data_IF_075720538743
#
_entry.id   IF_075720538743
#
_cell.length_a   1.000
_cell.length_b   1.000
_cell.length_c   1.000
_cell.angle_alpha   90.00
_cell.angle_beta   90.00
_cell.angle_gamma   90.00
#
_symmetry.space_group_name_H-M   'P 1'
#
loop_
_entity.id
_entity.type
_entity.pdbx_description
1 polymer ?
#
# COMPACT_ATOMS: atom_id res chain seq x y z
N UNK A 1 -10.03 -43.50 20.75
CA UNK A 1 -8.70 -43.55 19.78
C UNK A 1 -9.08 -42.66 18.76
N UNK A 2 -9.89 -43.42 17.78
CA UNK A 2 -9.64 -42.79 16.21
C UNK A 2 -10.36 -41.69 16.61
N UNK A 3 -11.63 -41.41 16.97
CA UNK A 3 -12.32 -40.26 17.00
C UNK A 3 -11.66 -38.62 17.60
N UNK A 4 -11.07 -39.01 18.43
CA UNK A 4 -10.39 -38.35 19.00
C UNK A 4 -9.00 -37.72 18.34
N UNK A 5 -8.14 -38.45 17.37
CA UNK A 5 -7.63 -38.45 16.11
C UNK A 5 -8.02 -37.87 15.01
N UNK A 6 -9.30 -38.39 14.91
CA UNK A 6 -10.14 -37.09 13.68
C UNK A 6 -10.25 -35.47 14.05
N UNK A 7 -10.95 -35.71 15.13
CA UNK A 7 -11.04 -34.62 15.94
C UNK A 7 -9.68 -33.63 16.20
N UNK A 8 -8.74 -33.67 16.27
CA UNK A 8 -7.20 -33.76 15.93
C UNK A 8 -6.63 -33.02 14.77
N UNK A 9 -7.37 -33.91 13.84
CA UNK A 9 -6.89 -33.49 12.36
C UNK A 9 -7.81 -32.67 11.64
N UNK A 10 -8.89 -32.30 12.77
CA UNK A 10 -10.24 -31.40 11.72
C UNK A 10 -9.87 -29.90 12.20
N UNK A 11 -8.98 -30.32 13.33
CA UNK A 11 -8.71 -28.74 13.81
C UNK A 11 -7.71 -28.19 13.70
N UNK A 12 -6.46 -29.24 12.92
CA UNK A 12 -5.41 -28.70 12.39
C UNK A 12 -5.28 -28.40 10.59
N UNK A 13 -6.63 -28.52 10.40
CA UNK A 13 -7.30 -28.42 8.83
C UNK A 13 -7.60 -26.91 8.84
N UNK A 14 -8.16 -26.71 9.56
CA UNK A 14 -8.50 -24.80 10.47
C UNK A 14 -7.80 -23.70 10.20
N UNK A 15 -6.52 -24.42 10.79
CA UNK A 15 -5.39 -23.48 10.90
C UNK A 15 -4.58 -22.88 9.57
N UNK A 16 -4.46 -24.07 8.44
CA UNK A 16 -3.98 -23.76 7.46
C UNK A 16 -4.24 -22.62 6.39
N UNK A 17 -5.48 -21.87 6.66
CA UNK A 17 -5.87 -21.28 5.63
C UNK A 17 -5.40 -19.52 5.67
N UNK A 18 -4.84 -19.18 6.80
CA UNK A 18 -5.11 -17.50 6.98
C UNK A 18 -3.55 -16.97 6.76
N UNK A 19 -2.31 -17.89 6.23
CA UNK A 19 -0.92 -17.31 5.79
C UNK A 19 -0.70 -17.07 4.33
N UNK A 20 -1.58 -16.88 3.55
CA UNK A 20 -1.38 -16.65 1.80
C UNK A 20 -2.08 -14.92 2.39
N UNK A 21 -0.97 -13.95 2.24
CA UNK A 21 -1.60 -12.48 1.62
C UNK A 21 -0.62 -11.36 1.89
N UNK A 22 -0.11 -11.82 3.30
CA UNK A 22 0.98 -10.38 3.98
C UNK A 22 2.01 -10.34 3.36
N UNK A 23 2.51 -10.38 1.69
CA UNK A 23 3.58 -9.82 0.98
C UNK A 23 4.19 -8.18 1.37
N UNK A 24 4.16 -8.29 2.60
CA UNK A 24 4.79 -6.80 2.91
C UNK A 24 5.49 -6.28 1.96
N UNK A 25 5.53 -5.47 1.08
CA UNK A 25 6.20 -4.82 0.10
C UNK A 25 7.65 -4.47 0.77
N UNK A 26 8.36 -5.16 1.21
CA UNK A 26 9.35 -5.17 2.24
C UNK A 26 10.89 -4.86 0.80
N UNK A 27 11.83 -3.54 1.25
CA UNK A 27 12.80 -3.33 0.78
C UNK A 27 12.99 -2.81 -0.58
N UNK A 28 12.15 -1.91 -1.43
CA UNK A 28 12.58 -1.17 -2.51
C UNK A 28 12.93 0.22 -1.70
N UNK A 29 14.11 0.42 -1.87
CA UNK A 29 14.79 1.72 -1.50
C UNK A 29 14.39 2.47 -2.21
N UNK A 30 13.40 3.90 -2.02
CA UNK A 30 13.72 4.68 -2.91
C UNK A 30 15.07 5.82 -3.58
N UNK A 31 15.02 5.62 -4.82
CA UNK A 31 15.98 6.44 -5.66
C UNK A 31 15.75 7.86 -5.27
N UNK A 32 16.97 8.91 -5.31
CA UNK A 32 16.48 10.26 -5.63
C UNK A 32 15.66 11.27 -6.03
N UNK A 33 15.40 10.24 -7.44
CA UNK A 33 14.36 11.32 -8.29
C UNK A 33 12.65 10.60 -7.57
N UNK A 34 12.79 9.23 -7.12
CA UNK A 34 11.43 9.38 -6.56
C UNK A 34 11.03 9.74 -5.38
N UNK A 35 12.09 10.04 -4.30
CA UNK A 35 12.04 11.22 -3.14
C UNK A 35 11.51 12.25 -3.81
N UNK A 36 12.21 12.63 -4.92
CA UNK A 36 11.85 13.94 -5.23
C UNK A 36 9.97 14.17 -5.89
N UNK A 37 9.72 13.43 -6.31
CA UNK A 37 8.64 12.65 -6.65
C UNK A 37 7.81 12.81 -5.94
N UNK A 38 8.09 12.06 -4.77
CA UNK A 38 7.24 11.91 -3.53
C UNK A 38 7.06 13.03 -2.53
N UNK A 39 7.81 14.25 -2.38
CA UNK A 39 8.01 15.57 -1.81
C UNK A 39 7.02 16.37 -2.56
N UNK A 40 7.13 16.50 -4.25
CA UNK A 40 6.09 16.95 -4.64
C UNK A 40 4.37 16.69 -4.81
N UNK A 41 4.27 15.31 -4.63
CA UNK A 41 2.97 14.84 -4.02
C UNK A 41 2.41 14.99 -2.61
N UNK A 42 3.01 15.45 -1.96
CA UNK A 42 2.98 14.97 -0.80
C UNK A 42 2.69 16.45 -0.14
N UNK A 43 2.94 17.61 -0.79
CA UNK A 43 3.30 19.00 -0.94
C UNK A 43 1.95 19.44 -1.26
N UNK A 44 1.09 18.49 -2.21
CA UNK A 44 -0.02 18.48 -2.77
C UNK A 44 -1.25 18.26 -1.70
N UNK A 45 -0.78 17.17 -1.37
CA UNK A 45 -1.27 16.68 0.12
C UNK A 45 -1.74 17.78 1.25
N UNK A 46 -0.59 18.09 1.67
CA UNK A 46 -0.05 19.19 2.46
C UNK A 46 -1.14 20.33 2.91
N UNK A 47 -0.94 21.17 1.11
CA UNK A 47 -2.54 21.85 0.77
C UNK A 47 -3.93 21.71 1.46
N UNK A 48 -3.81 20.62 1.38
CA UNK A 48 -5.70 19.77 1.97
C UNK A 48 -5.71 19.02 3.24
N UNK A 49 -4.40 18.82 3.72
CA UNK A 49 -4.66 18.15 5.34
C UNK A 49 -3.64 18.75 6.29
N UNK A 50 -2.98 19.86 6.10
CA UNK A 50 -2.30 20.94 6.91
C UNK A 50 -1.21 19.59 7.97
N UNK A 51 -0.51 19.29 6.92
CA UNK A 51 0.17 18.07 7.98
C UNK A 51 0.89 18.22 8.80
N UNK A 52 1.74 17.96 9.94
CA UNK A 52 2.37 18.32 11.13
C UNK A 52 3.48 18.15 10.36
N UNK A 53 4.82 19.11 10.52
CA UNK A 53 6.19 18.48 10.13
C UNK A 53 6.42 17.18 10.34
N UNK A 54 5.67 16.27 11.74
CA UNK A 54 6.05 14.92 11.55
C UNK A 54 4.80 14.05 10.39
N UNK A 55 3.76 14.36 10.63
CA UNK A 55 2.99 13.84 8.93
C UNK A 55 3.78 14.03 7.95
N UNK A 56 4.01 14.84 8.02
CA UNK A 56 4.33 15.52 6.41
C UNK A 56 5.90 14.36 6.30
N UNK A 57 6.84 14.56 7.07
CA UNK A 57 8.37 13.70 7.01
C UNK A 57 7.73 12.08 7.07
N UNK A 58 6.95 11.66 7.24
CA UNK A 58 6.30 10.18 7.63
C UNK A 58 5.72 9.64 6.13
N UNK A 59 4.77 10.78 5.84
CA UNK A 59 4.17 10.75 4.22
C UNK A 59 4.97 11.30 3.57
N UNK A 60 6.40 11.56 3.45
CA UNK A 60 7.40 11.54 2.34
C UNK A 60 7.76 10.25 2.01
N UNK A 61 8.39 10.13 3.28
CA UNK A 61 9.35 8.50 3.20
C UNK A 61 8.41 7.75 2.98
N UNK A 62 7.04 7.38 3.02
CA UNK A 62 6.32 6.60 2.81
C UNK A 62 6.06 6.30 1.40
N UNK A 63 5.45 7.39 1.16
CA UNK A 63 4.73 8.00 -0.39
C UNK A 63 6.13 7.72 -1.78
N UNK A 64 7.61 7.46 -1.05
CA UNK A 64 8.68 7.29 -1.55
C UNK A 64 8.69 5.71 -2.07
N UNK A 65 8.43 4.65 -0.76
CA UNK A 65 8.24 3.68 -1.14
C UNK A 65 7.40 3.71 -1.40
N UNK A 66 5.96 3.57 -1.54
CA UNK A 66 4.67 3.12 -2.57
C UNK A 66 5.34 3.38 -4.08
N UNK A 67 6.09 4.85 -4.59
CA UNK A 67 6.61 4.89 -5.95
C UNK A 67 7.50 3.87 -5.63
N UNK A 68 8.53 3.70 -5.30
CA UNK A 68 9.69 2.45 -5.69
C UNK A 68 8.95 1.23 -6.20
N UNK A 69 7.98 0.83 -5.38
CA UNK A 69 7.22 -0.64 -5.32
C UNK A 69 6.39 -0.37 -6.59
N UNK A 70 5.91 1.05 -6.66
CA UNK A 70 4.79 1.06 -8.38
C UNK A 70 5.37 0.68 -9.70
N UNK A 71 6.59 1.58 -9.53
CA UNK A 71 7.78 1.39 -10.74
C UNK A 71 8.22 0.19 -10.97
N UNK A 72 8.25 -0.53 -9.77
CA UNK A 72 8.67 -2.06 -10.12
C UNK A 72 7.70 -3.10 -10.28
N UNK A 73 7.16 -2.78 -9.82
CA UNK A 73 5.30 -3.65 -10.67
C UNK A 73 5.15 -3.08 -11.86
N UNK A 74 5.45 -1.88 -12.71
CA UNK A 74 5.34 -1.69 -13.75
C UNK A 74 5.85 -2.12 -14.44
N UNK A 75 7.57 -2.13 -14.33
CA UNK A 75 8.65 -2.66 -14.93
C UNK A 75 9.40 -4.21 -15.20
N UNK A 76 7.80 -5.54 -14.43
CA UNK A 76 8.14 -6.33 -14.00
C UNK A 76 7.51 -7.00 -15.45
N UNK A 77 7.92 -8.48 -15.49
CA UNK A 77 7.65 -9.14 -16.91
C UNK A 77 6.37 -10.24 -16.16
N UNK A 78 5.53 -9.61 -15.60
CA UNK A 78 4.21 -10.48 -15.51
C UNK A 78 3.01 -9.82 -16.52
N UNK A 79 2.16 -10.22 -16.56
CA UNK A 79 0.85 -10.59 -17.69
C UNK A 79 0.05 -9.02 -17.05
N UNK A 80 -0.21 -8.08 -17.30
CA UNK A 80 -1.10 -7.06 -17.49
C UNK A 80 -2.42 -7.35 -16.25
N UNK A 81 -3.11 -8.32 -16.49
CA UNK A 81 -3.80 -8.63 -15.17
C UNK A 81 -2.94 -8.91 -13.94
N UNK A 82 -2.32 -9.42 -13.46
CA UNK A 82 -1.19 -9.31 -12.96
C UNK A 82 -0.72 -8.04 -12.06
N UNK A 83 -0.38 -7.38 -13.13
CA UNK A 83 0.35 -5.81 -12.66
C UNK A 83 -1.11 -5.06 -12.43
N UNK A 84 -1.96 -5.06 -12.95
CA UNK A 84 -3.37 -4.18 -12.37
C UNK A 84 -3.57 -4.73 -10.89
N UNK A 85 -3.64 -6.03 -10.59
CA UNK A 85 -4.34 -6.70 -9.35
C UNK A 85 -3.21 -6.20 -8.20
N UNK A 86 -1.70 -6.05 -8.34
CA UNK A 86 -0.62 -5.95 -7.78
C UNK A 86 -1.12 -3.91 -7.49
N UNK A 87 -1.03 -3.69 -8.06
CA UNK A 87 -1.36 -2.08 -7.95
C UNK A 87 -2.46 -1.61 -7.73
N UNK A 88 -3.85 -2.22 -7.54
CA UNK A 88 -4.86 -2.03 -6.72
C UNK A 88 -4.66 -2.32 -5.26
N UNK A 89 -3.83 -3.38 -5.09
CA UNK A 89 -3.52 -3.64 -3.60
C UNK A 89 -2.27 -2.92 -3.06
N UNK A 90 -1.17 -2.36 -3.97
CA UNK A 90 -0.53 -1.42 -3.36
C UNK A 90 -1.24 -0.22 -2.98
N UNK A 91 -2.20 0.49 -3.84
CA UNK A 91 -2.93 1.03 -3.41
C UNK A 91 -4.06 1.12 -2.56
N UNK A 92 -4.41 -0.32 -1.97
CA UNK A 92 -4.98 -0.24 -0.76
C UNK A 92 -4.14 0.07 -0.08
N UNK A 93 -3.31 -0.64 0.48
CA UNK A 93 -2.01 -0.79 1.54
C UNK A 93 -1.35 0.80 1.50
N UNK A 94 -1.48 1.56 0.26
CA UNK A 94 -0.97 2.90 0.97
C UNK A 94 -2.34 3.42 1.75
N UNK A 95 -3.28 3.41 1.20
CA UNK A 95 -4.16 3.91 2.24
C UNK A 95 -4.45 3.30 3.72
N UNK A 96 -4.09 2.54 3.91
CA UNK A 96 -4.13 1.84 5.49
C UNK A 96 -3.06 2.60 6.12
N UNK A 97 -1.54 2.41 5.26
CA UNK A 97 -0.44 2.87 6.23
C UNK A 97 -0.74 4.97 6.34
N UNK A 98 -1.33 5.42 5.32
CA UNK A 98 -1.33 6.77 5.55
C UNK A 98 -2.76 6.71 6.77
N UNK A 99 -3.59 6.09 6.64
CA UNK A 99 -4.34 5.95 8.42
C UNK A 99 -3.55 5.98 9.69
N UNK A 100 -2.87 5.38 9.41
CA UNK A 100 -1.56 5.18 10.96
C UNK A 100 -1.26 6.23 11.51
N UNK A 101 -0.29 7.47 9.91
CA UNK A 101 0.12 8.49 10.17
C UNK A 101 -0.92 9.65 10.20
N UNK A 102 -2.28 9.72 9.13
CA UNK A 102 -3.06 11.12 9.67
C UNK A 102 -3.85 10.85 10.77
N UNK A 103 -4.27 11.78 11.31
CA UNK A 103 -5.25 12.11 12.37
C UNK A 103 -6.66 11.13 11.16
N UNK A 104 -7.83 10.92 12.09
CA UNK A 104 -9.08 10.83 11.52
C UNK A 104 -9.62 11.63 11.12
N UNK A 105 -9.68 12.94 10.81
CA UNK A 105 -10.70 13.59 9.83
C UNK A 105 -9.37 14.38 8.90
N UNK A 106 -7.95 14.23 8.93
CA UNK A 106 -7.17 14.40 7.96
C UNK A 106 -7.04 12.94 6.50
N UNK A 107 -7.49 11.76 7.38
CA UNK A 107 -7.67 10.53 7.06
C UNK A 107 -8.62 10.48 5.76
N UNK A 108 -10.35 11.44 6.06
CA UNK A 108 -11.34 11.66 5.66
C UNK A 108 -11.24 12.36 4.55
N UNK A 109 -10.12 13.42 4.97
CA UNK A 109 -9.86 14.63 3.53
C UNK A 109 -9.41 13.71 2.55
N UNK A 110 -7.91 13.18 2.91
CA UNK A 110 -7.33 12.33 2.13
C UNK A 110 -7.95 11.26 1.25
N UNK A 111 -8.69 10.26 1.66
CA UNK A 111 -9.45 9.63 0.91
C UNK A 111 -10.54 10.51 -0.33
N UNK A 112 -10.98 11.46 -0.23
CA UNK A 112 -11.59 12.42 -0.88
C UNK A 112 -10.41 13.00 -1.81
N UNK A 113 -9.84 12.91 -1.86
CA UNK A 113 -8.36 13.95 -2.60
C UNK A 113 -7.31 13.18 -3.12
N UNK A 114 -7.36 12.20 -2.52
CA UNK A 114 -6.46 11.04 -2.92
C UNK A 114 -6.35 10.63 -4.69
N UNK A 115 -7.78 10.47 -5.22
CA UNK A 115 -7.70 9.58 -6.59
C UNK A 115 -7.03 10.85 -7.70
N UNK A 116 -7.54 12.39 -6.96
CA UNK A 116 -6.93 13.51 -8.07
C UNK A 116 -5.32 13.60 -8.13
N UNK A 117 -5.04 13.67 -6.54
CA UNK A 117 -3.61 13.89 -6.44
C UNK A 117 -2.53 12.52 -6.92
N UNK A 118 -2.59 11.47 -6.35
CA UNK A 118 -2.22 10.56 -6.70
C UNK A 118 -3.40 9.24 -7.04
N UNK A 119 -3.45 9.04 -8.47
CA UNK A 119 -4.65 8.48 -8.88
C UNK A 119 -3.62 6.97 -8.99
N UNK A 120 -4.80 5.96 -8.94
CA UNK A 120 -4.40 4.61 -9.05
C UNK A 120 -4.41 4.05 -10.76
N UNK A 121 -3.00 4.21 -10.92
CA UNK A 121 -2.96 3.74 -12.51
C UNK A 121 -3.35 1.57 -13.09
N UNK A 122 -3.86 2.40 -13.80
CA UNK A 122 -4.28 0.58 -14.93
C UNK A 122 -4.08 0.66 -16.09
N UNK A 123 -3.34 -0.28 -16.22
CA UNK A 123 -3.19 -0.63 -17.68
C UNK A 123 -4.30 -1.10 -18.66
N UNK A 124 -4.70 -0.14 -19.79
CA UNK A 124 -5.47 -0.45 -20.00
C UNK A 124 -5.09 -1.59 -21.30
N UNK A 125 -6.38 -1.97 -22.03
CA UNK A 125 -5.76 -2.80 -23.47
C UNK A 125 -4.97 -2.41 -24.40
#
# INVERSE_FOLDING_TARGET
MKIIQLLFVSIVLFFSVNLASAQTYSSVKATPEQEAKANKIVLQFDDELSLTEKQELLFQTKQAEFIAVNESILNSQRTRKEINGMLLALYQEQANEMKEILTQPQYDVYKKVRNKIDPLIVILK
#
